data_IF_825702527487
#
_entry.id   IF_825702527487
#
_cell.length_a   1.000
_cell.length_b   1.000
_cell.length_c   1.000
_cell.angle_alpha   90.00
_cell.angle_beta   90.00
_cell.angle_gamma   90.00
#
_symmetry.space_group_name_H-M   'P 1'
#
loop_
_entity.id
_entity.type
_entity.pdbx_description
1 polymer ?
#
# COMPACT_ATOMS: atom_id res chain seq x y z
N UNK A 1 17.51 -18.11 6.27
CA UNK A 1 18.14 -17.35 5.13
C UNK A 1 18.86 -16.34 5.23
N UNK A 2 20.05 -16.41 4.61
CA UNK A 2 20.90 -15.24 4.70
C UNK A 2 20.52 -13.85 5.08
N UNK A 3 20.37 -12.86 5.92
CA UNK A 3 20.17 -11.71 5.83
C UNK A 3 21.01 -10.55 5.20
N UNK A 4 19.97 -9.68 4.43
CA UNK A 4 20.98 -8.78 3.53
C UNK A 4 21.72 -7.87 4.35
N UNK A 5 22.39 -7.45 3.86
CA UNK A 5 23.34 -6.02 4.40
C UNK A 5 22.94 -4.87 3.96
N UNK A 6 23.20 -3.77 4.95
CA UNK A 6 23.20 -2.35 4.78
C UNK A 6 23.43 -1.85 3.10
N UNK A 7 24.39 -2.10 3.14
CA UNK A 7 24.74 -1.88 1.66
C UNK A 7 24.03 -2.78 0.43
N UNK A 8 23.62 -3.57 0.54
CA UNK A 8 22.80 -4.31 -0.26
C UNK A 8 21.29 -3.50 -0.01
N UNK A 9 21.25 -3.65 0.83
CA UNK A 9 19.45 -2.77 1.30
C UNK A 9 19.82 -1.42 0.41
N UNK A 10 20.11 -0.22 0.77
CA UNK A 10 20.51 0.62 -0.16
C UNK A 10 20.50 0.44 -1.66
N UNK A 11 21.34 -0.70 -2.45
CA UNK A 11 21.13 -0.84 -3.84
C UNK A 11 19.66 -1.57 -3.88
N UNK A 12 19.50 -2.57 -3.12
CA UNK A 12 17.73 -2.85 -3.65
C UNK A 12 17.02 -1.65 -4.06
N UNK A 13 16.83 -0.53 -2.68
CA UNK A 13 16.01 0.40 -2.48
C UNK A 13 16.36 1.60 -3.73
N UNK A 14 17.52 1.90 -4.04
CA UNK A 14 18.24 2.61 -4.93
C UNK A 14 17.26 2.22 -6.50
N UNK A 15 17.87 0.71 -6.74
CA UNK A 15 17.04 0.01 -8.49
C UNK A 15 15.56 0.31 -8.18
N UNK A 16 14.74 -0.01 -7.18
CA UNK A 16 13.66 0.15 -6.93
C UNK A 16 13.06 1.37 -7.16
N UNK A 17 13.73 2.29 -6.83
CA UNK A 17 13.24 4.15 -6.46
C UNK A 17 13.68 4.19 -8.44
N UNK A 18 14.93 4.34 -9.31
CA UNK A 18 14.69 4.21 -10.81
C UNK A 18 13.48 3.56 -11.27
N UNK A 19 13.09 2.57 -10.82
CA UNK A 19 12.31 1.66 -11.30
C UNK A 19 10.76 2.51 -11.67
N UNK A 20 10.80 3.01 -10.23
CA UNK A 20 9.49 3.60 -10.23
C UNK A 20 9.75 5.05 -9.28
N UNK A 21 10.04 6.13 -9.69
CA UNK A 21 10.46 7.15 -8.76
C UNK A 21 9.67 7.75 -8.02
N UNK A 22 8.21 7.80 -8.07
CA UNK A 22 6.83 8.12 -7.27
C UNK A 22 6.25 7.03 -7.69
N UNK A 23 6.62 6.34 -6.15
CA UNK A 23 5.77 5.37 -5.99
C UNK A 23 4.44 5.52 -4.73
N UNK A 24 3.08 5.66 -5.23
CA UNK A 24 2.28 5.98 -5.02
C UNK A 24 1.17 5.28 -4.76
N UNK A 25 0.21 5.21 -3.91
CA UNK A 25 -0.93 4.26 -3.80
C UNK A 25 -1.89 4.16 -4.52
N UNK A 26 -2.39 2.95 -5.03
CA UNK A 26 -3.30 3.00 -5.97
C UNK A 26 -4.93 3.52 -5.66
N UNK A 27 -5.15 3.36 -4.76
CA UNK A 27 -6.34 3.69 -3.60
C UNK A 27 -6.45 5.72 -4.52
N UNK A 28 -7.91 5.47 -4.64
CA UNK A 28 -8.70 6.75 -5.24
C UNK A 28 -9.15 7.60 -4.30
N UNK A 29 -8.22 9.02 -3.66
CA UNK A 29 -8.90 9.58 -3.00
C UNK A 29 -8.37 11.23 -3.01
N UNK A 30 -9.32 12.21 -2.07
CA UNK A 30 -9.36 13.68 -2.75
C UNK A 30 -8.57 14.36 -1.14
N UNK A 31 -8.80 13.76 -0.26
CA UNK A 31 -8.08 14.37 1.48
C UNK A 31 -8.01 13.55 1.52
N UNK A 32 -7.02 13.56 3.15
CA UNK A 32 -6.76 12.47 4.14
C UNK A 32 -8.08 11.93 4.74
N UNK A 33 -9.46 12.30 4.85
CA UNK A 33 -10.36 11.94 5.56
C UNK A 33 -10.96 10.72 4.25
N UNK A 34 -10.97 10.83 3.37
CA UNK A 34 -11.37 10.01 2.09
C UNK A 34 -10.53 9.18 1.88
N UNK A 35 -8.66 8.78 2.20
CA UNK A 35 -8.09 8.47 2.30
C UNK A 35 -7.99 7.43 3.59
N UNK A 36 -8.02 7.95 4.58
CA UNK A 36 -8.74 7.48 5.45
C UNK A 36 -9.65 5.83 5.42
N UNK A 37 -11.07 6.71 5.05
CA UNK A 37 -11.92 5.62 4.52
C UNK A 37 -11.70 4.37 3.35
N UNK A 38 -10.94 4.77 2.48
CA UNK A 38 -10.48 4.08 1.19
C UNK A 38 -9.78 2.98 1.88
N UNK A 39 -8.60 3.35 2.67
CA UNK A 39 -8.18 2.33 3.76
C UNK A 39 -8.40 1.11 4.79
N UNK A 40 -9.62 1.99 5.09
CA UNK A 40 -10.45 0.90 6.09
C UNK A 40 -11.20 0.04 5.12
N UNK A 41 -11.78 0.29 3.96
CA UNK A 41 -12.40 -0.15 3.04
C UNK A 41 -11.68 -1.08 2.14
N UNK A 42 -10.70 -0.83 1.87
CA UNK A 42 -9.51 -2.43 1.13
C UNK A 42 -9.23 -3.44 2.37
N UNK A 43 -9.92 -3.31 3.85
CA UNK A 43 -9.61 -4.21 4.30
C UNK A 43 -10.34 -5.85 3.72
N UNK A 44 -8.97 -6.56 3.54
CA UNK A 44 -9.90 -7.57 2.81
C UNK A 44 -10.69 -7.58 1.57
N UNK A 45 -10.07 -6.36 0.73
CA UNK A 45 -10.90 -5.93 -0.47
C UNK A 45 -9.83 -5.64 -1.27
N UNK A 46 -10.30 -5.74 -2.87
CA UNK A 46 -8.86 -4.94 -4.02
C UNK A 46 -9.31 -3.99 -4.02
N UNK A 47 -8.32 -3.21 -4.52
CA UNK A 47 -7.94 -1.88 -5.06
C UNK A 47 -9.00 -1.62 -6.31
N UNK A 48 -8.77 -2.01 -6.56
CA UNK A 48 -9.95 -1.85 -7.55
C UNK A 48 -11.63 -1.82 -7.33
N UNK A 49 -11.69 -2.95 -6.66
CA UNK A 49 -13.31 -2.64 -6.00
C UNK A 49 -13.74 -2.04 -5.03
N UNK A 50 -12.09 -1.34 -4.21
CA UNK A 50 -12.95 -0.25 -3.67
C UNK A 50 -12.52 1.16 -4.37
N UNK A 51 -12.17 1.46 -5.30
CA UNK A 51 -11.94 2.55 -6.58
C UNK A 51 -12.53 2.41 -6.96
N UNK A 52 -14.21 1.86 -7.31
CA UNK A 52 -15.11 1.72 -8.01
C UNK A 52 -15.95 1.70 -7.10
N UNK A 53 -16.03 1.75 -5.72
CA UNK A 53 -17.73 2.16 -5.05
C UNK A 53 -17.05 3.45 -4.57
N UNK A 54 -15.99 4.32 -3.95
CA UNK A 54 -15.98 5.52 -3.34
C UNK A 54 -16.39 6.46 -3.77
N UNK A 55 -16.31 6.58 -5.42
CA UNK A 55 -16.06 7.91 -6.44
C UNK A 55 -17.29 8.59 -5.46
N UNK A 56 -18.29 7.66 -5.67
CA UNK A 56 -19.75 8.37 -5.94
C UNK A 56 -20.04 8.42 -4.51
N UNK A 57 -19.49 8.12 -3.25
CA UNK A 57 -19.79 7.71 -1.77
C UNK A 57 -18.98 9.27 -1.88
N UNK A 58 -17.61 9.27 -2.18
CA UNK A 58 -17.32 10.45 -2.04
C UNK A 58 -17.42 12.15 -2.34
N UNK A 59 -18.42 11.78 -3.83
CA UNK A 59 -19.30 13.03 -4.28
C UNK A 59 -19.98 13.75 -2.89
N UNK A 60 -20.91 12.92 -2.40
CA UNK A 60 -21.93 13.20 -1.16
C UNK A 60 -20.95 13.41 -0.29
N UNK A 61 -20.44 12.51 0.44
CA UNK A 61 -19.55 13.03 1.55
C UNK A 61 -17.99 12.40 1.85
N UNK A 62 -17.18 13.29 1.63
CA UNK A 62 -16.18 13.70 1.74
C UNK A 62 -15.61 14.23 2.90
N UNK A 63 -16.01 14.63 3.96
CA UNK A 63 -16.10 14.66 5.22
C UNK A 63 -16.23 14.12 6.73
N UNK A 64 -15.44 13.87 7.26
CA UNK A 64 -16.08 12.70 8.44
C UNK A 64 -17.47 13.32 9.10
N UNK A 65 -17.79 14.92 8.93
CA UNK A 65 -19.46 15.52 9.45
C UNK A 65 -20.47 15.17 8.30
N UNK A 66 -20.07 14.74 6.70
CA UNK A 66 -21.05 14.52 6.22
C UNK A 66 -21.21 12.86 6.34
N UNK A 67 -19.93 11.97 6.41
CA UNK A 67 -19.99 10.74 6.14
C UNK A 67 -20.65 10.27 7.55
N UNK A 68 -20.57 11.13 8.86
CA UNK A 68 -22.04 10.69 9.60
C UNK A 68 -23.17 11.09 9.77
N UNK A 69 -23.17 12.42 8.55
CA UNK A 69 -24.77 12.64 8.46
C UNK A 69 -25.95 11.49 7.53
N UNK A 70 -24.52 11.11 6.84
CA UNK A 70 -25.35 10.03 5.80
C UNK A 70 -25.87 8.96 6.43
N UNK A 71 -24.68 8.25 7.53
CA UNK A 71 -25.83 7.00 8.29
C UNK A 71 -25.51 5.95 7.67
N UNK A 72 -25.65 4.63 8.12
CA UNK A 72 -24.85 3.35 7.78
C UNK A 72 -25.62 2.84 6.40
N UNK A 73 -26.74 3.34 6.83
CA UNK A 73 -27.70 2.50 5.83
C UNK A 73 -27.46 3.02 4.32
N UNK A 74 -27.31 4.49 4.29
CA UNK A 74 -26.96 4.85 3.11
C UNK A 74 -25.17 4.66 2.45
N UNK A 75 -24.14 4.54 3.51
CA UNK A 75 -23.11 4.40 3.38
C UNK A 75 -22.73 3.03 2.75
N UNK A 76 -23.69 2.13 3.28
CA UNK A 76 -23.59 0.31 2.74
C UNK A 76 -24.16 0.41 1.47
N UNK A 77 -25.18 0.87 0.86
CA UNK A 77 -25.95 1.30 -0.30
C UNK A 77 -24.96 1.40 -1.55
N UNK A 78 -23.96 2.33 -0.63
CA UNK A 78 -22.58 2.41 -2.01
C UNK A 78 -21.73 1.61 -2.24
N UNK A 79 -21.15 1.02 -0.99
CA UNK A 79 -19.84 0.24 -0.68
C UNK A 79 -20.37 -1.39 -0.81
N UNK A 80 -21.49 -1.42 -0.76
CA UNK A 80 -22.16 -3.21 -0.65
C UNK A 80 -21.36 -3.84 -1.85
N UNK A 81 -20.67 -3.34 -2.96
CA UNK A 81 -19.97 -4.42 -3.93
C UNK A 81 -18.77 -4.72 -3.20
N UNK A 82 -18.34 -4.12 -2.09
CA UNK A 82 -17.00 -4.66 -1.15
C UNK A 82 -17.48 -5.93 -0.40
N UNK A 83 -16.18 -6.86 0.18
CA UNK A 83 -16.71 -7.84 0.93
C UNK A 83 -17.06 -6.90 2.58
N UNK A 84 -17.51 -7.57 3.12
CA UNK A 84 -17.56 -7.52 4.80
C UNK A 84 -18.00 -5.95 4.45
N UNK A 85 -19.10 -5.02 3.95
CA UNK A 85 -19.54 -4.03 3.40
C UNK A 85 -20.22 -3.49 4.49
N UNK A 86 -21.21 -4.80 5.62
CA UNK A 86 -21.91 -3.82 6.85
C UNK A 86 -21.06 -3.61 7.71
N UNK A 87 -20.18 -4.34 8.30
CA UNK A 87 -19.31 -4.25 9.29
C UNK A 87 -18.70 -2.71 8.65
N UNK A 88 -18.23 -2.68 7.35
CA UNK A 88 -17.40 -1.60 6.82
C UNK A 88 -17.87 -0.40 6.92
N UNK A 89 -19.38 -0.24 6.82
CA UNK A 89 -20.59 1.13 6.60
C UNK A 89 -20.32 1.05 8.30
N UNK A 90 -20.64 0.27 9.30
CA UNK A 90 -20.80 0.67 10.68
C UNK A 90 -19.63 0.88 10.90
N UNK A 91 -17.93 0.78 10.46
CA UNK A 91 -16.88 1.23 11.25
C UNK A 91 -16.75 2.96 10.39
N UNK A 92 -16.97 2.75 9.39
CA UNK A 92 -16.81 3.94 8.64
C UNK A 92 -17.48 5.19 9.19
N UNK A 93 -18.57 4.78 9.72
CA UNK A 93 -19.68 6.23 10.17
C UNK A 93 -19.36 6.37 11.90
N UNK A 94 -18.99 5.35 12.20
CA UNK A 94 -19.14 5.42 13.94
C UNK A 94 -17.02 6.06 13.78
N UNK A 95 -16.19 6.05 13.38
CA UNK A 95 -15.29 6.75 13.07
C UNK A 95 -15.35 7.99 12.54
N UNK A 96 -16.40 8.15 11.81
CA UNK A 96 -16.75 9.37 11.26
C UNK A 96 -16.98 10.49 12.28
N UNK A 97 -17.63 9.69 13.08
CA UNK A 97 -18.69 10.32 14.30
C UNK A 97 -17.86 10.43 15.66
N UNK A 98 -16.17 9.50 16.19
CA UNK A 98 -15.13 9.78 16.57
C UNK A 98 -14.37 10.95 16.21
N UNK A 99 -14.04 11.01 14.68
CA UNK A 99 -13.48 12.31 14.55
C UNK A 99 -13.76 13.53 14.66
N UNK A 100 -15.51 13.74 14.45
CA UNK A 100 -16.54 14.74 14.72
C UNK A 100 -16.19 15.03 16.06
N UNK A 101 -16.55 14.12 17.42
CA UNK A 101 -16.52 14.51 18.57
C UNK A 101 -15.14 14.40 19.11
N UNK A 102 -14.35 14.16 19.00
CA UNK A 102 -12.52 14.16 19.89
C UNK A 102 -11.71 14.76 18.82
N UNK A 103 -11.36 14.85 17.58
CA UNK A 103 -10.34 15.11 16.69
C UNK A 103 -10.68 16.43 15.75
N UNK A 104 -12.36 17.00 16.01
CA UNK A 104 -12.50 18.10 15.53
C UNK A 104 -12.62 18.32 14.21
N UNK A 105 -13.17 17.02 13.95
CA UNK A 105 -13.40 16.65 11.96
C UNK A 105 -12.06 16.30 11.51
N UNK A 106 -11.23 16.37 12.06
CA UNK A 106 -10.23 16.45 11.05
C UNK A 106 -8.95 15.00 11.76
N UNK A 107 -8.93 14.34 10.46
CA UNK A 107 -7.59 13.06 10.90
C UNK A 107 -6.66 12.96 11.65
N UNK A 108 -6.33 12.56 12.64
CA UNK A 108 -4.86 12.77 13.39
C UNK A 108 -4.22 12.18 12.63
N UNK A 109 -2.92 12.68 13.01
CA UNK A 109 -1.72 12.28 12.45
C UNK A 109 -0.78 10.72 13.30
N UNK A 110 -0.76 11.49 14.42
CA UNK A 110 -0.42 9.81 15.33
C UNK A 110 -1.12 9.03 14.95
N UNK A 111 -0.72 7.68 15.24
CA UNK A 111 -0.69 6.56 15.54
C UNK A 111 -1.91 5.91 16.13
N UNK A 112 -1.33 5.76 17.27
CA UNK A 112 -1.91 5.49 18.11
C UNK A 112 -3.60 6.06 18.18
N UNK A 113 -3.82 7.11 18.01
CA UNK A 113 -5.08 7.63 18.05
C UNK A 113 -5.76 7.46 16.40
N UNK A 114 -5.32 6.63 15.42
CA UNK A 114 -5.75 6.22 14.58
C UNK A 114 -5.96 5.18 14.83
N UNK A 115 -5.45 3.93 15.64
CA UNK A 115 -5.57 2.31 15.67
C UNK A 115 -7.00 2.95 17.00
N UNK A 116 -7.49 3.42 17.58
CA UNK A 116 -8.51 3.35 18.49
C UNK A 116 -9.78 3.78 17.66
N UNK A 117 -9.56 4.26 16.36
CA UNK A 117 -10.82 4.41 15.23
C UNK A 117 -11.63 3.19 15.13
N UNK A 118 -12.41 2.97 14.43
CA UNK A 118 -13.23 1.59 14.41
C UNK A 118 -12.95 1.26 13.17
N UNK A 119 -12.37 -0.23 12.88
CA UNK A 119 -12.11 -0.69 11.62
C UNK A 119 -10.49 -0.24 11.20
N UNK A 120 -9.73 0.28 12.16
CA UNK A 120 -8.15 0.79 12.10
C UNK A 120 -7.11 0.01 12.51
N UNK A 121 -6.68 -0.78 11.75
CA UNK A 121 -5.65 -1.28 12.75
C UNK A 121 -4.27 -0.80 12.70
N UNK A 122 -3.10 -1.40 13.01
CA UNK A 122 -1.46 -1.13 12.86
C UNK A 122 -1.18 -0.71 11.78
N UNK A 123 -1.55 -1.88 10.90
CA UNK A 123 -1.03 -1.55 8.88
C UNK A 123 -1.95 -0.18 8.53
N UNK A 124 -3.46 0.01 8.53
CA UNK A 124 -3.69 0.67 8.60
C UNK A 124 -3.84 2.14 8.83
N UNK A 125 -3.27 2.21 10.21
CA UNK A 125 -3.10 3.50 10.37
C UNK A 125 -1.40 3.98 10.02
N UNK A 126 -0.23 3.30 10.01
CA UNK A 126 0.96 2.67 9.34
C UNK A 126 0.61 3.44 7.51
N UNK A 127 -0.47 3.17 6.84
CA UNK A 127 -0.22 3.56 5.60
C UNK A 127 -1.16 5.10 5.78
N UNK A 128 -2.06 5.06 6.49
CA UNK A 128 -2.28 7.15 6.95
C UNK A 128 -1.56 7.93 7.02
N UNK A 129 -0.59 7.64 8.22
CA UNK A 129 0.55 7.92 8.81
C UNK A 129 1.88 8.63 7.23
N UNK A 130 2.17 7.12 6.75
CA UNK A 130 2.79 7.57 5.22
C UNK A 130 2.24 8.19 4.21
N UNK A 131 1.08 7.97 3.83
CA UNK A 131 0.67 8.69 2.67
C UNK A 131 0.05 10.15 3.05
N UNK A 132 -0.83 10.28 4.29
CA UNK A 132 -1.09 11.78 4.39
C UNK A 132 -0.17 12.55 5.04
N UNK A 133 0.16 11.89 5.88
CA UNK A 133 1.24 12.93 6.61
C UNK A 133 2.71 12.53 6.52
N UNK A 134 3.30 12.22 5.23
CA UNK A 134 4.78 11.66 5.13
C UNK A 134 5.32 11.58 5.94
N UNK A 135 4.62 10.17 7.30
CA UNK A 135 5.74 10.20 8.23
C UNK A 135 6.51 8.51 7.52
N UNK A 136 7.66 8.15 8.17
CA UNK A 136 8.32 7.32 7.65
C UNK A 136 8.03 5.81 8.23
N UNK A 137 6.43 5.99 7.89
CA UNK A 137 6.24 4.60 8.30
C UNK A 137 6.00 3.55 7.53
N UNK A 138 6.60 2.08 7.39
CA UNK A 138 6.32 0.83 6.81
C UNK A 138 5.41 -0.13 6.67
N UNK A 139 4.18 -0.02 6.32
CA UNK A 139 3.24 -0.66 6.78
C UNK A 139 3.33 -2.11 6.23
N UNK A 140 3.43 -3.24 6.82
CA UNK A 140 3.86 -4.53 6.31
C UNK A 140 2.40 -5.20 6.12
N UNK A 141 2.28 -5.65 5.10
CA UNK A 141 1.12 -6.29 4.47
C UNK A 141 1.41 -7.94 3.93
N UNK A 142 0.99 -8.31 3.32
CA UNK A 142 1.06 -10.09 2.47
C UNK A 142 2.16 -9.77 1.53
N UNK A 143 2.34 -8.41 0.77
CA UNK A 143 3.35 -8.41 -0.16
C UNK A 143 4.49 -8.27 0.18
N UNK A 144 4.46 -7.26 1.13
CA UNK A 144 5.62 -6.68 1.77
C UNK A 144 6.27 -7.99 2.39
N UNK A 145 5.69 -7.85 3.46
CA UNK A 145 5.94 -9.47 4.39
C UNK A 145 6.47 -10.66 3.73
N UNK A 146 6.28 -10.89 2.46
CA UNK A 146 6.52 -11.93 1.95
C UNK A 146 7.82 -11.33 0.81
N UNK A 147 7.72 -10.46 0.73
CA UNK A 147 8.75 -9.72 -0.16
C UNK A 147 10.18 -9.49 0.35
N UNK A 148 9.88 -8.94 2.16
CA UNK A 148 11.18 -9.26 2.78
C UNK A 148 11.84 -10.34 3.30
N UNK A 149 10.97 -11.33 3.69
CA UNK A 149 11.09 -12.55 3.73
C UNK A 149 12.18 -13.41 2.42
N UNK A 150 11.65 -13.01 1.37
CA UNK A 150 12.47 -13.77 0.18
C UNK A 150 13.61 -13.01 0.21
N UNK A 151 13.97 -11.51 -0.25
CA UNK A 151 15.04 -11.21 -0.19
C UNK A 151 16.08 -11.29 0.73
N UNK A 152 15.66 -11.55 1.64
CA UNK A 152 16.38 -11.54 2.67
C UNK A 152 16.69 -10.14 3.94
N UNK A 153 15.16 -8.71 2.74
CA UNK A 153 15.99 -7.59 3.22
C UNK A 153 15.59 -7.74 4.84
N UNK A 154 14.42 -8.31 5.12
CA UNK A 154 13.85 -7.77 6.57
C UNK A 154 13.06 -9.35 7.10
N UNK A 155 14.24 -10.21 7.03
CA UNK A 155 13.00 -11.63 7.72
C UNK A 155 12.81 -11.43 9.39
N UNK A 156 11.71 -12.27 9.01
CA UNK A 156 10.52 -12.25 10.37
C UNK A 156 9.46 -12.67 10.25
N UNK A 157 9.05 -13.89 11.66
CA UNK A 157 8.08 -14.68 11.52
C UNK A 157 6.33 -14.16 11.60
N UNK A 158 6.34 -12.32 12.02
CA UNK A 158 5.17 -11.88 12.38
C UNK A 158 5.60 -10.64 11.32
N UNK A 159 3.96 -9.92 10.88
CA UNK A 159 4.23 -8.52 10.38
C UNK A 159 5.19 -7.65 11.11
N UNK A 160 4.97 -7.50 12.35
CA UNK A 160 5.66 -6.71 13.61
C UNK A 160 7.36 -7.27 13.43
N UNK A 161 7.46 -8.03 13.68
CA UNK A 161 9.06 -8.40 13.28
C UNK A 161 9.60 -7.65 11.93
N UNK A 162 8.93 -7.93 10.88
CA UNK A 162 9.59 -7.31 9.86
C UNK A 162 9.24 -6.09 9.63
N UNK A 163 8.53 -5.45 9.98
CA UNK A 163 8.54 -4.03 10.08
C UNK A 163 9.34 -2.98 10.92
N UNK A 164 9.59 -3.67 12.18
CA UNK A 164 11.07 -3.39 12.56
C UNK A 164 12.39 -3.51 12.07
N UNK A 165 12.23 -4.45 11.30
CA UNK A 165 13.62 -5.04 10.72
C UNK A 165 13.82 -4.13 9.71
N UNK A 166 12.37 -3.56 8.77
CA UNK A 166 12.65 -2.80 7.61
C UNK A 166 13.07 -1.27 8.08
N UNK A 167 12.24 -0.81 9.39
CA UNK A 167 12.68 0.79 9.85
C UNK A 167 14.06 0.36 10.24
N UNK A 168 14.69 -0.74 10.73
CA UNK A 168 16.20 -0.48 10.65
C UNK A 168 16.70 -0.69 9.72
N UNK A 169 16.83 -1.69 8.70
CA UNK A 169 17.70 -1.93 7.86
C UNK A 169 17.37 -0.92 6.55
N UNK A 170 16.76 0.15 6.04
CA UNK A 170 16.18 1.11 5.73
C UNK A 170 17.14 2.15 5.60
N UNK A 171 17.65 2.81 4.49
CA UNK A 171 18.47 3.53 4.80
C UNK A 171 17.30 5.03 5.14
N UNK A 172 17.55 6.04 5.46
CA UNK A 172 16.55 7.54 5.38
C UNK A 172 16.20 7.72 4.30
N UNK A 173 16.94 7.90 3.71
CA UNK A 173 16.76 8.77 2.24
C UNK A 173 15.30 7.81 1.66
N UNK A 174 15.73 6.51 2.05
CA UNK A 174 14.34 5.61 1.41
C UNK A 174 13.04 5.17 1.81
N UNK A 175 13.07 5.14 3.24
CA UNK A 175 12.48 5.02 4.47
C UNK A 175 10.81 5.86 4.24
N UNK A 176 10.55 7.09 3.55
CA UNK A 176 9.17 7.78 2.82
C UNK A 176 8.47 6.99 1.76
N UNK A 177 9.66 6.23 0.71
CA UNK A 177 9.17 5.50 -0.93
C UNK A 177 9.29 3.83 -0.08
N UNK A 178 9.60 3.59 1.00
CA UNK A 178 9.81 1.90 0.67
C UNK A 178 8.75 1.76 0.74
N UNK A 179 7.64 1.69 1.36
CA UNK A 179 6.35 1.24 1.88
C UNK A 179 5.76 1.06 0.02
N UNK A 180 5.66 2.12 -0.66
CA UNK A 180 5.31 1.71 -1.95
C UNK A 180 6.80 0.95 -2.62
N UNK A 181 7.52 1.06 -2.43
CA UNK A 181 8.12 0.10 -3.84
C UNK A 181 8.17 -0.88 -3.20
N UNK A 182 8.57 -1.43 -2.03
CA UNK A 182 8.14 -2.81 -1.64
C UNK A 182 6.92 -3.69 -2.18
N UNK A 183 5.68 -2.74 -1.42
CA UNK A 183 4.31 -3.31 -2.08
C UNK A 183 4.29 -3.33 -3.80
N UNK A 184 4.74 -2.32 -4.41
CA UNK A 184 4.53 -2.77 -5.63
C UNK A 184 5.42 -3.98 -6.61
N UNK A 185 6.40 -3.56 -5.94
CA UNK A 185 7.00 -4.66 -5.94
C UNK A 185 6.77 -6.32 -6.12
N UNK A 186 5.87 -6.43 -4.71
CA UNK A 186 5.60 -7.28 -4.04
C UNK A 186 4.50 -8.04 -5.35
N UNK A 187 3.80 -6.92 -5.82
CA UNK A 187 2.47 -7.05 -5.99
C UNK A 187 2.96 -7.29 -7.85
N UNK A 188 3.89 -6.97 -8.60
CA UNK A 188 4.05 -7.00 -9.92
C UNK A 188 5.17 -8.25 -10.63
N UNK A 189 6.29 -8.52 -9.55
CA UNK A 189 7.42 -8.90 -9.89
C UNK A 189 7.29 -10.03 -8.62
N UNK A 190 7.79 -9.75 -7.45
CA UNK A 190 7.46 -10.92 -6.68
C UNK A 190 6.81 -11.38 -6.08
N UNK A 191 5.27 -11.96 -7.32
CA UNK A 191 4.42 -12.47 -6.94
C UNK A 191 4.42 -13.69 -6.02
N UNK A 192 3.16 -14.12 -5.59
CA UNK A 192 3.27 -15.04 -4.44
C UNK A 192 2.95 -16.35 -5.07
N UNK A 193 2.74 -16.65 -5.87
CA UNK A 193 2.48 -18.39 -6.71
C UNK A 193 4.16 -18.40 -7.68
N UNK A 194 4.55 -17.77 -8.65
CA UNK A 194 5.47 -17.30 -9.41
C UNK A 194 5.74 -16.27 -9.84
N UNK A 195 7.45 -16.23 -8.97
CA UNK A 195 7.73 -14.58 -8.91
C UNK A 195 8.69 -14.39 -10.22
N UNK A 196 8.49 -12.87 -10.80
CA UNK A 196 8.79 -13.09 -11.88
C UNK A 196 10.80 -12.94 -11.99
N UNK A 197 11.24 -13.57 -11.68
CA UNK A 197 12.67 -13.88 -10.92
C UNK A 197 13.68 -12.93 -12.37
N UNK A 198 13.43 -13.62 -13.68
CA UNK A 198 14.14 -13.07 -14.57
C UNK A 198 14.35 -11.51 -15.43
N UNK A 199 12.89 -10.98 -14.31
CA UNK A 199 13.27 -9.11 -15.29
C UNK A 199 13.08 -8.31 -13.77
N UNK A 200 13.80 -9.58 -12.27
CA UNK A 200 13.66 -8.72 -11.82
C UNK A 200 14.82 -7.85 -11.54
N UNK A 201 14.73 -6.56 -11.04
CA UNK A 201 15.58 -5.61 -11.25
C UNK A 201 16.94 -5.75 -9.79
N UNK A 202 16.06 -6.82 -9.06
CA UNK A 202 17.08 -6.63 -7.76
C UNK A 202 16.96 -8.23 -7.41
N UNK A 203 17.28 -9.38 -8.94
CA UNK A 203 17.13 -10.77 -8.39
C UNK A 203 19.04 -11.13 -8.21
N UNK A 204 19.79 -10.51 -8.33
CA UNK A 204 21.25 -10.95 -7.88
C UNK A 204 21.35 -10.54 -6.26
N UNK A 205 20.90 -9.51 -5.44
CA UNK A 205 21.08 -8.91 -4.65
C UNK A 205 20.25 -9.98 -3.76
N UNK A 206 18.72 -10.68 -4.09
CA UNK A 206 17.96 -11.28 -3.33
C UNK A 206 18.14 -12.64 -3.37
N UNK A 207 17.78 -13.00 -1.73
CA UNK A 207 18.27 -14.37 -1.25
C UNK A 207 17.43 -15.24 -1.65
N UNK A 208 16.50 -15.31 -2.22
CA UNK A 208 15.62 -16.15 -2.21
C UNK A 208 15.96 -17.32 -3.50
N UNK A 209 15.94 -18.67 -3.09
CA UNK A 209 15.78 -19.52 -3.89
C UNK A 209 15.23 -20.72 -4.32
N UNK A 210 14.53 -21.61 -5.18
CA UNK A 210 15.57 -21.03 -6.56
C UNK A 210 14.94 -20.21 -6.98
N UNK A 211 15.97 -19.02 -8.19
CA UNK A 211 15.15 -18.18 -8.97
C UNK A 211 13.99 -18.65 -10.36
N UNK A 212 12.91 -18.09 -10.64
CA UNK A 212 12.22 -18.70 -11.61
C UNK A 212 12.87 -17.90 -13.34
N UNK A 213 13.02 -18.94 -14.07
CA UNK A 213 13.61 -18.70 -15.45
C UNK A 213 12.58 -17.72 -15.93
N UNK A 214 13.19 -17.40 -17.16
CA UNK A 214 12.45 -16.53 -18.27
C UNK A 214 11.65 -17.76 -18.89
N UNK A 215 10.14 -16.77 -19.32
CA UNK A 215 9.36 -17.87 -19.65
C UNK A 215 9.70 -18.44 -21.17
N UNK A 216 9.84 -19.32 -21.70
CA UNK A 216 10.40 -20.03 -23.00
C UNK A 216 12.11 -20.75 -22.85
N UNK A 217 12.72 -20.32 -21.63
CA UNK A 217 13.87 -21.04 -21.62
C UNK A 217 14.02 -22.45 -21.66
N UNK A 218 12.96 -23.27 -22.15
CA UNK A 218 13.03 -24.43 -22.23
C UNK A 218 13.20 -25.17 -23.66
N UNK A 219 13.01 -24.16 -24.62
CA UNK A 219 13.22 -23.90 -25.93
C UNK A 219 14.02 -23.66 -27.08
N UNK A 220 14.99 -24.34 -27.06
CA UNK A 220 16.22 -23.80 -28.07
C UNK A 220 15.32 -22.61 -28.57
N UNK A 221 15.99 -21.40 -28.79
CA UNK A 221 15.35 -20.41 -29.65
C UNK A 221 15.66 -19.28 -29.60
N UNK A 222 16.36 -18.44 -30.33
CA UNK A 222 17.00 -17.33 -30.99
C UNK A 222 15.63 -16.02 -29.56
N UNK A 223 17.29 -15.20 -28.90
CA UNK A 223 17.19 -14.09 -28.01
C UNK A 223 16.60 -13.42 -28.91
N UNK A 224 15.90 -12.72 -28.51
CA UNK A 224 14.81 -10.90 -28.89
C UNK A 224 14.74 -10.50 -28.10
N UNK A 225 16.04 -9.52 -27.54
CA UNK A 225 15.56 -8.48 -26.44
C UNK A 225 14.59 -7.21 -26.59
N UNK A 226 13.43 -7.35 -25.86
CA UNK A 226 12.06 -6.76 -25.58
C UNK A 226 12.73 -5.91 -24.38
N UNK A 227 12.53 -4.71 -24.29
CA UNK A 227 12.42 -3.97 -23.78
C UNK A 227 11.32 -3.91 -22.03
N UNK A 228 12.23 -3.99 -21.08
CA UNK A 228 11.78 -3.81 -19.75
C UNK A 228 10.57 -2.72 -19.76
N UNK A 229 9.30 -3.20 -19.40
CA UNK A 229 7.99 -2.12 -19.18
C UNK A 229 8.58 -1.53 -17.98
N UNK A 230 8.59 -0.54 -18.06
CA UNK A 230 8.91 0.31 -16.68
C UNK A 230 7.08 0.34 -15.66
N UNK A 231 7.55 0.09 -14.52
CA UNK A 231 6.15 0.74 -13.85
C UNK A 231 5.32 1.70 -13.96
N UNK A 232 4.60 1.53 -14.68
CA UNK A 232 3.79 2.61 -15.41
C UNK A 232 3.15 4.20 -14.82
N UNK A 233 4.01 4.82 -14.35
CA UNK A 233 3.73 5.93 -13.64
C UNK A 233 2.12 6.52 -14.39
N UNK A 234 1.08 6.54 -13.19
CA UNK A 234 -0.22 7.23 -14.29
C UNK A 234 -0.17 8.78 -14.30
N UNK A 235 -1.04 9.11 -15.09
CA UNK A 235 -1.26 10.69 -15.91
C UNK A 235 -1.82 11.11 -14.91
N UNK A 236 -0.89 12.18 -14.36
CA UNK A 236 -1.61 13.21 -13.44
C UNK A 236 -3.14 13.26 -13.65
N UNK A 237 -3.66 13.66 -12.79
CA UNK A 237 -4.99 14.20 -12.64
C UNK A 237 -5.17 15.75 -12.60
N UNK A 238 -5.34 15.97 -13.52
CA UNK A 238 -5.11 17.58 -13.62
C UNK A 238 -6.00 18.19 -12.10
N UNK A 239 -5.29 19.03 -11.38
CA UNK A 239 -5.92 19.76 -10.32
C UNK A 239 -7.08 20.87 -10.74
N UNK A 240 -8.36 20.31 -10.61
CA UNK A 240 -9.05 21.41 -10.90
C UNK A 240 -9.22 22.72 -10.08
N UNK A 241 -8.69 23.94 -10.68
CA UNK A 241 -8.86 25.13 -9.79
C UNK A 241 -9.90 25.67 -9.92
N UNK A 242 -10.21 25.57 -9.13
CA UNK A 242 -11.97 26.66 -8.82
C UNK A 242 -11.19 27.97 -8.35
N UNK A 243 -11.64 28.73 -8.60
CA UNK A 243 -12.06 30.16 -8.61
C UNK A 243 -13.24 29.95 -7.76
#
# INVERSE_FOLDING_TARGET
MAKMTRAKAAELFRRLAADAPNPETELHYRNDFTLLVAVVLSAQATDVGVNRATPALFEIADTPEKMAALGEAKVGAYIKTIGLWRAKAKNVVALSEILVAEHGGKVPSDRDALERLPGVGRKTANVVCNVAFGLPTIAVDTHIFRVSNRTGLAPGKTPRAVEDGLEKITPAEYLHGAHHWLILHGRYVCKARKPECWRCAVADLCAFRPKTPAPGAGRGGRKSEKPVRKLASRPKLRASTSK
#
